data_IF_995127307507
#
_entry.id   IF_995127307507
#
_cell.length_a   1.000
_cell.length_b   1.000
_cell.length_c   1.000
_cell.angle_alpha   90.00
_cell.angle_beta   90.00
_cell.angle_gamma   90.00
#
_symmetry.space_group_name_H-M   'P 1'
#
loop_
_entity.id
_entity.type
_entity.pdbx_description
1 polymer ?
#
# COMPACT_ATOMS: atom_id res chain seq x y z
N UNK A 1 -23.09 2.13 2.63
CA UNK A 1 -21.99 1.98 2.54
C UNK A 1 -21.29 3.09 3.28
N UNK A 2 -20.24 3.10 3.97
CA UNK A 2 -19.73 4.45 4.88
C UNK A 2 -18.63 4.45 3.77
N UNK A 3 -17.96 5.75 2.92
CA UNK A 3 -17.07 5.53 2.35
C UNK A 3 -16.79 7.18 2.04
N UNK A 4 -15.94 8.39 1.95
CA UNK A 4 -15.64 9.66 1.64
C UNK A 4 -15.45 9.27 0.16
N UNK A 5 -16.40 9.46 -0.50
CA UNK A 5 -16.57 9.75 -2.17
C UNK A 5 -15.92 10.77 -3.05
N UNK A 6 -16.13 11.98 -2.32
CA UNK A 6 -15.77 13.31 -2.79
C UNK A 6 -14.35 13.56 -2.03
N UNK A 7 -13.60 13.29 -1.53
CA UNK A 7 -12.28 13.36 -1.12
C UNK A 7 -12.76 14.31 -0.27
N UNK A 8 -13.34 14.86 0.65
CA UNK A 8 -13.21 15.99 1.70
C UNK A 8 -12.87 15.89 2.97
N UNK A 9 -12.62 14.58 3.09
CA UNK A 9 -12.10 13.40 4.47
C UNK A 9 -13.56 13.47 5.29
N UNK A 10 -14.47 13.13 5.13
CA UNK A 10 -15.56 12.67 5.64
C UNK A 10 -16.46 11.80 4.86
N UNK A 11 -16.61 10.59 5.72
CA UNK A 11 -17.06 9.57 5.34
C UNK A 11 -18.73 9.28 4.43
N UNK A 12 -18.57 9.47 3.48
CA UNK A 12 -20.23 9.72 3.13
C UNK A 12 -21.33 8.53 3.22
N UNK A 13 -22.18 8.74 3.23
CA UNK A 13 -23.59 7.51 2.63
C UNK A 13 -23.85 7.48 1.45
N UNK A 14 -23.24 6.17 0.87
CA UNK A 14 -23.36 5.85 -0.51
C UNK A 14 -24.53 4.67 -0.56
N UNK A 15 -25.58 4.56 -1.18
CA UNK A 15 -26.63 4.05 -1.41
C UNK A 15 -27.07 3.84 -2.66
N UNK A 16 -27.87 2.48 -3.11
CA UNK A 16 -27.82 1.52 -4.39
C UNK A 16 -29.40 1.53 -4.70
N UNK A 17 -29.92 2.61 -3.70
CA UNK A 17 -31.73 3.18 -3.62
C UNK A 17 -31.48 4.14 -2.74
N UNK A 18 -33.09 5.02 -3.43
CA UNK A 18 -32.83 6.48 -2.38
C UNK A 18 -33.09 5.65 -1.28
N UNK A 19 -33.18 6.40 -0.36
CA UNK A 19 -33.40 5.91 0.70
C UNK A 19 -34.78 6.74 1.12
N UNK A 20 -35.65 7.46 0.78
CA UNK A 20 -36.85 8.04 0.31
C UNK A 20 -37.99 7.68 0.22
N UNK A 21 -37.24 8.00 -1.75
CA UNK A 21 -38.06 7.25 -2.90
C UNK A 21 -38.24 5.48 -3.21
N UNK A 22 -37.22 5.14 -2.88
CA UNK A 22 -36.76 3.64 -3.00
C UNK A 22 -36.31 3.44 -4.64
N UNK A 23 -36.16 4.83 -5.33
CA UNK A 23 -35.84 4.69 -6.70
C UNK A 23 -34.07 3.90 -6.97
N UNK A 24 -34.28 3.30 -7.59
CA UNK A 24 -32.75 2.46 -7.93
C UNK A 24 -31.42 3.39 -8.35
N UNK A 25 -30.35 3.15 -8.29
CA UNK A 25 -29.43 4.04 -8.71
C UNK A 25 -28.37 4.45 -7.44
N UNK A 26 -27.15 4.56 -8.10
CA UNK A 26 -26.30 5.70 -7.13
C UNK A 26 -26.28 6.77 -6.17
N UNK A 27 -26.56 6.79 -5.07
CA UNK A 27 -27.38 7.94 -4.44
C UNK A 27 -26.17 8.21 -3.18
N UNK A 28 -25.26 9.37 -3.23
CA UNK A 28 -24.72 9.79 -2.22
C UNK A 28 -25.40 11.14 -1.19
N UNK A 29 -24.92 10.83 0.34
CA UNK A 29 -25.45 11.82 1.33
C UNK A 29 -23.90 12.39 1.57
N UNK A 30 -23.70 13.32 1.43
CA UNK A 30 -22.37 13.91 1.74
C UNK A 30 -22.68 14.46 3.45
N UNK A 31 -21.36 14.40 3.63
CA UNK A 31 -21.05 14.67 5.27
C UNK A 31 -20.36 15.88 5.16
N UNK A 32 -21.18 16.34 6.60
CA UNK A 32 -21.28 18.23 6.58
C UNK A 32 -20.05 18.49 7.88
N UNK A 33 -19.84 17.70 8.30
CA UNK A 33 -19.54 17.67 9.64
C UNK A 33 -20.05 17.93 10.68
N UNK A 34 -21.49 18.57 10.46
CA UNK A 34 -22.62 18.49 11.30
C UNK A 34 -23.48 17.52 11.28
N UNK A 35 -23.84 16.96 10.27
CA UNK A 35 -24.73 15.59 9.69
C UNK A 35 -24.13 15.41 8.22
N UNK A 36 -25.36 15.02 7.42
CA UNK A 36 -25.57 14.30 6.18
C UNK A 36 -26.24 15.55 5.52
N UNK A 37 -25.99 15.82 4.29
CA UNK A 37 -26.88 16.39 3.48
C UNK A 37 -28.29 15.58 2.67
N UNK A 38 -28.89 16.40 1.90
CA UNK A 38 -30.58 15.62 1.26
C UNK A 38 -29.68 14.36 0.41
N UNK A 39 -28.58 14.61 0.48
CA UNK A 39 -28.58 13.40 -1.13
C UNK A 39 -28.63 13.74 -2.36
N UNK A 40 -27.72 13.39 -3.19
CA UNK A 40 -28.36 13.50 -4.40
C UNK A 40 -27.71 12.29 -5.46
N UNK A 41 -28.20 11.91 -6.56
CA UNK A 41 -28.21 10.90 -7.76
C UNK A 41 -26.70 11.30 -8.57
N UNK A 42 -25.69 10.38 -7.81
CA UNK A 42 -24.69 10.51 -8.44
C UNK A 42 -24.44 9.78 -9.76
N UNK A 43 -25.17 8.56 -10.01
CA UNK A 43 -25.45 7.66 -11.48
C UNK A 43 -26.59 6.97 -11.43
N UNK A 44 -27.25 7.59 -12.19
CA UNK A 44 -28.58 7.07 -12.47
C UNK A 44 -28.51 5.17 -12.53
N UNK A 45 -29.94 3.94 -12.14
CA UNK A 45 -29.71 2.99 -12.54
C UNK A 45 -29.27 2.60 -14.06
N UNK A 46 -28.13 1.59 -13.66
CA UNK A 46 -27.56 1.62 -14.77
C UNK A 46 -28.49 -0.11 -15.00
N UNK A 47 -29.68 -0.33 -14.97
CA UNK A 47 -30.55 -1.01 -15.30
C UNK A 47 -30.11 -2.30 -14.55
N UNK A 48 -31.24 -3.35 -15.33
CA UNK A 48 -31.22 -5.24 -14.85
C UNK A 48 -31.84 -5.49 -13.89
N UNK A 49 -31.97 -6.88 -13.80
CA UNK A 49 -32.56 -7.37 -12.20
C UNK A 49 -31.52 -7.77 -11.21
N UNK A 50 -30.35 -7.54 -11.10
CA UNK A 50 -29.07 -8.14 -10.50
C UNK A 50 -28.25 -6.53 -9.88
N UNK A 51 -28.89 -6.22 -8.61
CA UNK A 51 -28.72 -5.19 -7.83
C UNK A 51 -26.85 -4.74 -7.63
N UNK A 52 -25.93 -5.52 -8.27
CA UNK A 52 -24.16 -5.59 -7.88
C UNK A 52 -23.74 -4.31 -9.11
N UNK A 53 -24.71 -4.09 -9.96
CA UNK A 53 -24.61 -2.97 -11.04
C UNK A 53 -24.74 -1.70 -10.46
N UNK A 54 -25.95 -1.75 -8.97
CA UNK A 54 -25.57 -0.17 -8.79
C UNK A 54 -24.84 -0.30 -7.12
N UNK A 55 -24.81 -1.44 -6.33
CA UNK A 55 -24.22 -1.35 -5.34
C UNK A 55 -22.60 -0.84 -4.58
N UNK A 56 -23.10 -0.04 -4.35
CA UNK A 56 -21.66 0.48 -3.30
C UNK A 56 -20.64 -0.58 -2.77
N UNK A 57 -19.54 -1.01 -3.40
CA UNK A 57 -18.72 -1.98 -2.39
C UNK A 57 -17.41 -2.04 -2.89
N UNK A 58 -16.84 -1.73 -1.56
CA UNK A 58 -15.10 -1.46 -1.05
C UNK A 58 -14.69 -2.44 -0.92
N UNK A 59 -15.06 -3.97 -0.73
CA UNK A 59 -14.26 -5.31 -0.23
C UNK A 59 -14.60 -6.57 -0.80
N UNK A 60 -13.70 -7.19 -1.64
CA UNK A 60 -14.46 -8.26 -2.10
C UNK A 60 -15.43 -8.36 -3.32
N UNK A 61 -15.33 -7.16 -3.88
CA UNK A 61 -16.18 -7.16 -5.00
C UNK A 61 -16.15 -7.88 -6.70
N UNK A 62 -16.87 -8.89 -6.26
CA UNK A 62 -16.78 -10.05 -7.35
C UNK A 62 -17.27 -9.50 -8.77
N UNK A 63 -17.87 -8.30 -9.23
CA UNK A 63 -18.31 -7.56 -10.09
C UNK A 63 -18.21 -6.21 -10.34
N UNK A 64 -18.05 -5.36 -9.18
CA UNK A 64 -18.08 -4.10 -9.04
C UNK A 64 -17.56 -3.70 -7.63
N UNK A 65 -16.52 -2.87 -7.45
CA UNK A 65 -16.09 -2.14 -6.69
C UNK A 65 -16.15 -0.70 -7.11
N UNK A 66 -15.83 -0.17 -5.88
CA UNK A 66 -15.06 1.70 -5.62
C UNK A 66 -14.15 1.39 -4.85
N UNK A 67 -13.12 1.60 -6.18
CA UNK A 67 -10.99 2.06 -5.82
C UNK A 67 -10.83 3.33 -6.67
N UNK A 68 -10.00 3.82 -6.66
CA UNK A 68 -9.04 5.12 -6.45
C UNK A 68 -8.13 3.32 -7.59
N UNK A 69 -8.30 4.00 -8.65
CA UNK A 69 -7.77 2.98 -9.82
C UNK A 69 -6.70 3.80 -10.78
N UNK A 70 -7.22 5.33 -10.39
CA UNK A 70 -6.05 5.67 -11.43
C UNK A 70 -5.28 7.20 -10.13
N UNK A 71 -4.96 6.88 -9.20
CA UNK A 71 -4.40 7.07 -8.07
C UNK A 71 -5.05 9.14 -7.83
N UNK A 72 -5.76 9.73 -8.56
CA UNK A 72 -6.27 11.00 -8.12
C UNK A 72 -7.00 11.10 -6.53
N UNK A 73 -7.15 10.33 -5.96
CA UNK A 73 -7.41 10.26 -4.44
C UNK A 73 -8.81 10.20 -4.04
N UNK A 74 -10.04 9.54 -5.75
CA UNK A 74 -11.48 9.74 -5.10
C UNK A 74 -11.48 8.16 -5.86
N UNK A 75 -12.75 7.59 -5.20
CA UNK A 75 -12.89 6.05 -5.51
C UNK A 75 -13.60 5.98 -6.91
N UNK A 76 -12.79 5.33 -7.21
CA UNK A 76 -13.81 5.07 -8.85
C UNK A 76 -14.67 4.11 -9.00
N UNK A 77 -15.58 3.93 -10.05
CA UNK A 77 -16.53 2.58 -10.31
C UNK A 77 -16.10 1.75 -11.09
N UNK A 78 -15.24 0.34 -10.88
CA UNK A 78 -14.89 -0.45 -11.90
C UNK A 78 -15.82 -1.85 -11.44
N UNK A 79 -15.95 -2.45 -12.47
CA UNK A 79 -16.84 -3.34 -13.49
C UNK A 79 -15.58 -4.59 -13.93
N UNK A 80 -16.22 -5.83 -13.78
CA UNK A 80 -15.70 -7.36 -14.31
C UNK A 80 -16.82 -7.25 -15.50
N UNK A 81 -17.61 -6.53 -16.15
CA UNK A 81 -18.33 -5.99 -17.43
C UNK A 81 -19.04 -4.82 -17.59
N UNK A 82 -19.16 -4.47 -18.64
CA UNK A 82 -19.78 -3.36 -19.15
C UNK A 82 -20.85 -3.74 -18.29
N UNK A 83 -21.88 -2.52 -17.80
CA UNK A 83 -22.96 -2.36 -16.88
C UNK A 83 -24.15 -2.11 -18.00
N UNK A 84 -24.17 -1.36 -19.23
CA UNK A 84 -25.04 -1.34 -19.88
C UNK A 84 -25.16 -2.63 -20.85
N UNK A 85 -24.74 -3.77 -21.29
CA UNK A 85 -24.82 -4.86 -22.47
C UNK A 85 -24.53 -5.67 -21.65
N UNK A 86 -23.87 -5.40 -20.50
CA UNK A 86 -23.22 -7.11 -20.24
C UNK A 86 -22.00 -7.77 -20.67
N UNK A 87 -21.35 -7.05 -21.97
CA UNK A 87 -20.14 -7.33 -22.27
C UNK A 87 -19.09 -7.04 -21.77
N UNK A 88 -18.43 -8.43 -21.66
CA UNK A 88 -17.31 -9.51 -20.45
C UNK A 88 -16.10 -8.60 -21.00
N UNK A 89 -15.14 -7.77 -19.68
CA UNK A 89 -13.94 -7.28 -19.44
C UNK A 89 -14.09 -6.03 -18.98
N UNK A 90 -12.62 -5.40 -18.09
CA UNK A 90 -12.40 -4.10 -16.91
C UNK A 90 -12.96 -3.24 -17.70
N UNK A 91 -14.06 -2.82 -16.62
CA UNK A 91 -14.39 -1.59 -17.32
C UNK A 91 -14.27 -0.36 -15.94
N UNK A 92 -14.38 0.82 -16.22
CA UNK A 92 -13.64 2.04 -15.64
C UNK A 92 -14.68 2.90 -15.22
N UNK A 93 -15.09 3.46 -14.37
CA UNK A 93 -15.92 4.74 -14.55
C UNK A 93 -15.31 5.58 -13.70
N UNK A 94 -14.65 6.81 -14.20
CA UNK A 94 -13.63 7.97 -13.29
C UNK A 94 -14.67 8.70 -12.56
N UNK A 95 -14.36 9.19 -11.38
CA UNK A 95 -14.97 9.54 -10.21
C UNK A 95 -14.47 11.01 -10.58
N UNK A 96 -15.97 12.40 -10.34
CA UNK A 96 -15.55 13.34 -11.40
C UNK A 96 -15.55 14.42 -10.13
N UNK A 97 -15.64 13.69 -8.37
CA UNK A 97 -15.92 14.65 -7.34
C UNK A 97 -17.39 14.80 -6.85
N UNK A 98 -18.60 14.73 -7.99
CA UNK A 98 -20.15 14.85 -8.09
C UNK A 98 -20.55 13.79 -8.85
N UNK A 99 -20.01 13.06 -9.34
CA UNK A 99 -20.54 11.87 -10.36
C UNK A 99 -19.43 11.13 -10.64
N UNK A 100 -19.80 10.15 -11.66
CA UNK A 100 -18.95 9.56 -12.73
C UNK A 100 -19.26 9.51 -14.18
N UNK A 101 -17.69 9.64 -14.77
CA UNK A 101 -17.94 9.67 -16.22
C UNK A 101 -18.61 8.46 -16.73
N UNK A 102 -18.44 8.88 -18.60
CA UNK A 102 -19.54 8.10 -18.81
C UNK A 102 -18.86 6.34 -19.05
N UNK A 103 -17.90 6.37 -18.60
CA UNK A 103 -17.10 4.67 -18.54
C UNK A 103 -16.09 4.53 -19.90
N UNK A 104 -14.99 3.52 -19.41
CA UNK A 104 -14.39 3.31 -20.30
C UNK A 104 -14.11 1.89 -20.44
N UNK A 105 -13.76 0.78 -21.44
CA UNK A 105 -13.05 -0.50 -21.17
C UNK A 105 -11.44 0.18 -21.05
N UNK A 106 -10.78 -0.41 -19.91
CA UNK A 106 -9.23 -0.42 -19.56
C UNK A 106 -8.60 -2.07 -20.09
N UNK A 107 -9.72 -2.71 -20.11
CA UNK A 107 -8.96 -3.84 -20.48
C UNK A 107 -9.74 -4.82 -21.07
N UNK A 108 -9.75 -5.14 -22.19
CA UNK A 108 -10.88 -6.10 -23.24
C UNK A 108 -10.87 -7.49 -22.28
N UNK A 109 -12.08 -8.16 -22.22
CA UNK A 109 -12.05 -9.94 -21.62
C UNK A 109 -10.89 -10.35 -21.83
N UNK A 110 -10.17 -11.06 -21.08
CA UNK A 110 -9.26 -11.86 -20.83
C UNK A 110 -9.60 -13.39 -20.82
N UNK A 111 -10.79 -13.49 -21.59
CA UNK A 111 -11.54 -15.02 -21.67
C UNK A 111 -11.80 -15.98 -20.63
N UNK A 112 -12.12 -17.10 -21.08
CA UNK A 112 -12.32 -18.23 -20.18
C UNK A 112 -14.13 -18.34 -19.68
N UNK A 113 -13.97 -19.66 -19.04
CA UNK A 113 -15.47 -19.73 -18.95
C UNK A 113 -15.79 -19.00 -17.12
N UNK A 114 -14.66 -18.48 -16.59
CA UNK A 114 -14.77 -18.05 -15.13
C UNK A 114 -14.60 -16.81 -15.33
N UNK A 115 -15.34 -16.51 -14.50
CA UNK A 115 -15.49 -14.44 -14.53
C UNK A 115 -14.12 -14.12 -13.49
N UNK A 116 -13.04 -14.86 -12.96
CA UNK A 116 -12.83 -14.45 -11.88
C UNK A 116 -11.23 -13.36 -12.63
N UNK A 117 -11.33 -13.58 -14.18
CA UNK A 117 -10.04 -13.09 -14.62
C UNK A 117 -10.30 -11.19 -15.04
N UNK A 118 -11.34 -11.33 -14.92
CA UNK A 118 -12.11 -10.34 -15.12
C UNK A 118 -12.54 -8.41 -13.48
N UNK A 119 -12.27 -9.83 -12.32
CA UNK A 119 -12.85 -8.91 -11.31
C UNK A 119 -11.97 -7.88 -10.52
N UNK A 120 -12.69 -7.15 -9.83
CA UNK A 120 -11.79 -6.11 -9.73
C UNK A 120 -11.73 -6.21 -8.28
N UNK A 121 -11.22 -7.40 -7.91
CA UNK A 121 -10.66 -7.80 -6.58
C UNK A 121 -9.76 -7.33 -5.77
N UNK A 122 -9.57 -6.72 -4.20
CA UNK A 122 -8.53 -5.94 -3.85
C UNK A 122 -8.34 -7.06 -2.83
N UNK A 123 -8.88 -7.62 -2.43
CA UNK A 123 -8.74 -8.22 -0.68
C UNK A 123 -9.21 -9.70 -0.93
N UNK A 124 -8.52 -10.79 -0.58
CA UNK A 124 -8.81 -12.42 -0.74
C UNK A 124 -8.54 -12.76 -2.16
N UNK A 125 -8.66 -12.22 -2.97
CA UNK A 125 -8.35 -12.33 -4.58
C UNK A 125 -7.98 -13.59 -4.27
N UNK A 126 -8.44 -15.13 -4.57
CA UNK A 126 -7.81 -16.33 -4.81
C UNK A 126 -6.58 -16.79 -6.02
N UNK A 127 -7.51 -16.29 -7.06
CA UNK A 127 -6.51 -16.16 -7.88
C UNK A 127 -6.13 -14.33 -8.99
N UNK A 128 -7.00 -13.80 -8.56
CA UNK A 128 -6.06 -12.38 -8.78
C UNK A 128 -7.08 -11.52 -8.60
N UNK A 129 -5.95 -10.52 -8.33
CA UNK A 129 -5.92 -9.18 -6.78
C UNK A 129 -5.80 -7.93 -7.86
N UNK A 130 -6.39 -6.73 -7.25
CA UNK A 130 -5.79 -5.75 -7.75
C UNK A 130 -4.52 -5.19 -6.44
N UNK A 131 -3.43 -4.93 -6.45
CA UNK A 131 -2.63 -4.21 -5.27
C UNK A 131 -1.66 -3.82 -6.27
N UNK A 132 -1.35 -2.56 -5.57
CA UNK A 132 0.29 -1.91 -6.16
C UNK A 132 1.38 -2.55 -5.59
N UNK A 133 2.06 -2.68 -6.87
CA UNK A 133 3.07 -4.22 -6.50
C UNK A 133 4.09 -4.44 -6.57
N UNK A 134 4.54 -2.88 -7.42
CA UNK A 134 5.50 -2.00 -8.00
C UNK A 134 5.61 -0.85 -7.09
N UNK A 135 4.86 -0.48 -5.83
CA UNK A 135 4.95 0.83 -5.24
C UNK A 135 4.98 2.19 -6.12
N UNK A 136 4.34 2.24 -7.16
CA UNK A 136 4.38 3.67 -7.97
C UNK A 136 3.11 4.44 -7.41
N UNK A 137 2.35 3.45 -6.87
CA UNK A 137 0.48 4.07 -5.96
C UNK A 137 -0.58 4.00 -6.91
N UNK A 138 -0.43 3.36 -7.94
CA UNK A 138 -1.84 2.87 -8.72
C UNK A 138 -1.84 1.24 -8.37
N UNK A 139 -2.95 0.43 -8.47
CA UNK A 139 -3.48 -0.77 -8.10
C UNK A 139 -3.21 -1.59 -9.44
N UNK A 140 -2.27 -2.60 -9.60
CA UNK A 140 -1.65 -3.20 -10.83
C UNK A 140 -2.46 -4.35 -10.67
N UNK A 141 -2.56 -5.45 -11.90
CA UNK A 141 -3.39 -6.48 -11.62
C UNK A 141 -2.47 -7.53 -11.88
N UNK A 142 -2.74 -8.56 -10.80
CA UNK A 142 -1.61 -9.43 -10.12
C UNK A 142 -2.98 -11.00 -10.51
N UNK A 143 -2.04 -11.97 -11.42
CA UNK A 143 -2.63 -12.88 -11.53
C UNK A 143 -1.88 -14.42 -11.02
N UNK A 144 -2.50 -15.88 -10.24
CA UNK A 144 -1.79 -16.90 -10.40
C UNK A 144 -1.36 -18.11 -11.57
N UNK A 145 -1.88 -17.35 -12.59
CA UNK A 145 -1.84 -18.28 -14.04
C UNK A 145 -1.97 -16.71 -14.91
N UNK A 146 -1.49 -16.98 -16.45
CA UNK A 146 -1.69 -16.23 -17.97
C UNK A 146 -3.20 -15.93 -17.30
N UNK A 147 -3.81 -15.21 -17.94
CA UNK A 147 -5.13 -15.18 -18.05
C UNK A 147 -5.80 -15.24 -19.49
N UNK A 148 -4.92 -15.34 -20.18
CA UNK A 148 -4.96 -16.09 -21.86
C UNK A 148 -5.04 -17.11 -21.99
N UNK A 149 -3.71 -17.86 -21.66
CA UNK A 149 -3.38 -19.54 -21.93
C UNK A 149 -3.44 -20.72 -20.60
N UNK A 150 -4.15 -19.31 -19.86
CA UNK A 150 -4.29 -20.29 -17.87
C UNK A 150 -2.58 -20.89 -17.75
N UNK A 151 -1.50 -21.11 -17.99
CA UNK A 151 -0.20 -20.71 -17.99
C UNK A 151 0.20 -20.49 -16.61
N UNK A 152 0.59 -21.61 -15.10
CA UNK A 152 0.73 -21.49 -14.01
C UNK A 152 1.97 -20.40 -13.92
N UNK A 153 2.21 -19.37 -12.70
CA UNK A 153 2.80 -18.53 -12.49
C UNK A 153 2.59 -17.32 -11.98
N UNK A 154 3.40 -16.24 -11.69
CA UNK A 154 2.85 -14.89 -10.67
C UNK A 154 3.32 -14.11 -12.33
N UNK A 155 1.85 -14.08 -12.86
CA UNK A 155 1.67 -12.39 -13.80
C UNK A 155 1.26 -11.17 -13.36
N UNK A 156 1.66 -9.71 -13.42
CA UNK A 156 1.77 -8.80 -13.51
C UNK A 156 1.32 -7.76 -14.49
N UNK A 157 0.52 -7.28 -14.67
CA UNK A 157 -0.39 -6.22 -15.60
C UNK A 157 -0.22 -4.65 -14.61
N UNK A 158 0.87 -4.19 -15.46
CA UNK A 158 0.74 -2.82 -14.73
C UNK A 158 -0.10 -1.74 -14.78
N UNK A 159 -0.42 -0.95 -13.98
CA UNK A 159 -1.45 0.26 -14.41
C UNK A 159 -0.87 1.55 -14.84
N UNK A 160 -0.93 1.34 -16.24
CA UNK A 160 -1.00 3.24 -16.82
C UNK A 160 -1.51 4.24 -16.78
N UNK A 161 -2.61 4.07 -15.43
CA UNK A 161 -3.14 5.75 -15.35
C UNK A 161 -4.29 5.77 -15.69
N UNK A 162 -5.09 4.84 -17.21
CA UNK A 162 -5.63 4.69 -17.96
C UNK A 162 -6.06 3.05 -19.28
N UNK A 163 -5.51 2.29 -18.27
CA UNK A 163 -5.59 1.07 -18.83
C UNK A 163 -4.29 0.40 -18.09
N UNK A 164 -3.96 -1.47 -18.25
CA UNK A 164 -3.01 -1.84 -17.91
C UNK A 164 -1.97 -1.86 -19.54
N UNK A 165 -1.12 -2.55 -19.02
CA UNK A 165 -0.11 -3.05 -19.60
C UNK A 165 0.10 -4.37 -20.19
N UNK A 166 0.68 -5.11 -21.67
CA UNK A 166 0.68 -6.24 -21.95
C UNK A 166 0.47 -7.59 -20.99
N UNK A 167 0.86 -7.38 -19.52
CA UNK A 167 1.53 -8.35 -18.35
C UNK A 167 2.77 -9.23 -19.07
N UNK A 168 3.69 -9.43 -17.68
CA UNK A 168 4.69 -10.37 -17.86
C UNK A 168 4.70 -11.10 -16.84
N UNK A 169 5.32 -11.94 -16.50
CA UNK A 169 5.61 -13.44 -15.78
C UNK A 169 6.59 -12.63 -14.73
N UNK A 170 5.96 -12.29 -13.93
CA UNK A 170 7.39 -12.02 -12.97
C UNK A 170 7.69 -13.26 -11.81
N UNK A 171 7.35 -14.23 -12.22
CA UNK A 171 7.74 -15.52 -11.32
C UNK A 171 7.03 -17.07 -12.28
N UNK A 172 7.86 -17.60 -12.11
CA UNK A 172 7.34 -19.04 -12.94
C UNK A 172 6.70 -20.16 -12.10
N UNK A 173 6.07 -20.63 -12.50
CA UNK A 173 5.33 -21.50 -11.46
C UNK A 173 6.05 -22.10 -10.75
N UNK A 174 5.52 -22.24 -9.55
CA UNK A 174 5.86 -23.09 -8.44
C UNK A 174 5.91 -24.20 -7.99
N UNK A 175 4.80 -25.05 -8.92
CA UNK A 175 4.65 -25.58 -8.58
C UNK A 175 3.74 -26.62 -7.70
N UNK A 176 3.45 -27.91 -7.29
CA UNK A 176 2.91 -28.38 -6.39
C UNK A 176 0.87 -28.48 -7.06
N UNK A 177 0.37 -29.69 -6.52
CA UNK A 177 -0.88 -29.79 -6.43
C UNK A 177 -2.08 -28.81 -6.43
N UNK A 178 -1.22 -27.87 -5.35
CA UNK A 178 -2.32 -26.70 -4.67
C UNK A 178 -2.53 -25.51 -5.02
N UNK A 179 -3.11 -24.56 -5.77
CA UNK A 179 -2.88 -23.94 -6.19
C UNK A 179 -2.19 -22.18 -5.49
N UNK A 180 -2.03 -22.72 -3.64
CA UNK A 180 -1.77 -21.48 -3.42
C UNK A 180 -0.92 -20.68 -3.43
N UNK A 181 0.34 -21.84 -3.75
CA UNK A 181 1.81 -21.33 -4.27
C UNK A 181 1.92 -20.34 -5.39
N UNK A 182 1.47 -19.82 -6.08
CA UNK A 182 1.03 -18.79 -6.76
C UNK A 182 0.15 -18.02 -6.68
N UNK A 183 -0.86 -17.97 -5.84
CA UNK A 183 -1.67 -16.86 -5.26
C UNK A 183 -1.20 -15.50 -5.09
N UNK A 184 -2.27 -14.69 -5.49
CA UNK A 184 -1.72 -13.04 -5.17
C UNK A 184 -2.29 -12.80 -4.10
N UNK A 185 -2.11 -13.62 -3.00
CA UNK A 185 -3.13 -13.38 -1.49
C UNK A 185 -2.41 -11.83 -0.98
N UNK A 186 -2.98 -11.10 -0.18
CA UNK A 186 -2.42 -10.41 0.49
C UNK A 186 -3.38 -10.34 1.63
N UNK A 187 -4.34 -10.84 1.95
CA UNK A 187 -4.99 -11.18 3.11
C UNK A 187 -5.79 -12.78 3.89
N UNK A 188 -4.96 -13.10 5.27
CA UNK A 188 -5.91 -14.19 5.09
C UNK A 188 -5.45 -15.14 4.57
N UNK A 189 -3.98 -15.02 4.50
CA UNK A 189 -3.08 -16.32 3.29
C UNK A 189 -2.70 -17.35 4.34
N UNK A 190 -3.18 -18.81 4.48
CA UNK A 190 -2.52 -19.28 5.44
C UNK A 190 -0.93 -19.67 5.47
N UNK A 191 -0.52 -19.56 4.08
CA UNK A 191 0.24 -20.82 3.62
C UNK A 191 1.39 -19.47 2.91
N UNK A 192 0.55 -18.65 2.15
CA UNK A 192 1.25 -17.63 0.97
C UNK A 192 0.82 -16.16 1.07
N UNK A 193 1.46 -15.45 0.98
CA UNK A 193 1.12 -13.54 1.77
C UNK A 193 2.08 -12.84 0.92
N UNK A 194 1.18 -11.57 0.18
CA UNK A 194 1.85 -10.72 -0.31
C UNK A 194 1.49 -9.87 0.82
N UNK A 195 3.27 -9.12 1.25
CA UNK A 195 3.28 -8.10 2.26
C UNK A 195 4.66 -7.55 2.09
N UNK A 196 4.90 -6.71 2.25
CA UNK A 196 6.27 -5.30 2.76
C UNK A 196 6.92 -6.31 3.64
N UNK A 197 7.54 -6.49 4.07
CA UNK A 197 7.98 -7.20 5.23
C UNK A 197 9.23 -6.62 5.35
N UNK A 198 10.14 -6.34 4.70
CA UNK A 198 11.69 -5.72 4.26
C UNK A 198 11.16 -4.08 4.26
N UNK A 199 10.16 -3.55 4.55
CA UNK A 199 9.95 -1.99 4.62
C UNK A 199 10.49 -1.18 3.13
N UNK A 200 10.86 -1.50 2.36
CA UNK A 200 10.86 -0.99 0.89
C UNK A 200 10.11 -0.23 0.26
N UNK A 201 8.80 -0.69 0.55
CA UNK A 201 7.34 -0.07 0.20
C UNK A 201 7.11 -1.29 -1.38
N UNK A 202 7.42 -2.32 -1.23
CA UNK A 202 7.11 -3.27 -2.06
C UNK A 202 6.44 -4.45 -1.69
N UNK A 203 5.54 -5.14 -1.94
CA UNK A 203 4.79 -6.11 -1.65
C UNK A 203 5.89 -7.32 -1.55
N UNK A 204 6.44 -7.93 -0.70
CA UNK A 204 7.47 -9.32 -0.98
C UNK A 204 6.63 -10.80 -0.76
N UNK A 205 6.79 -11.55 -1.48
CA UNK A 205 6.39 -12.67 -1.13
C UNK A 205 6.38 -13.60 -0.18
N UNK A 206 5.94 -13.86 1.23
CA UNK A 206 5.86 -14.56 2.07
C UNK A 206 5.45 -16.41 2.21
N UNK A 207 6.55 -16.96 2.77
CA UNK A 207 5.69 -18.24 2.93
C UNK A 207 5.53 -18.93 3.60
N UNK A 208 4.65 -19.92 4.45
CA UNK A 208 4.81 -20.78 5.48
C UNK A 208 5.71 -22.35 5.29
N UNK A 209 6.37 -22.29 3.94
CA UNK A 209 7.31 -23.57 3.95
C UNK A 209 7.73 -23.08 2.04
N UNK A 210 8.76 -23.31 1.92
CA UNK A 210 9.98 -23.70 0.96
C UNK A 210 8.62 -24.06 -0.27
N UNK A 211 8.18 -23.37 -1.50
CA UNK A 211 7.45 -23.55 -2.20
C UNK A 211 7.91 -24.75 -3.32
N UNK A 212 9.46 -24.88 -3.34
CA UNK A 212 9.83 -25.71 -4.29
C UNK A 212 9.85 -27.07 -3.93
N UNK A 213 9.81 -27.36 -2.29
CA UNK A 213 10.45 -28.52 -1.69
C UNK A 213 9.41 -28.97 -0.31
N UNK A 214 8.36 -28.19 -0.40
CA UNK A 214 7.61 -28.00 0.87
C UNK A 214 8.07 -28.38 2.42
N UNK A 215 9.76 -28.25 2.34
CA UNK A 215 10.38 -27.77 3.72
C UNK A 215 9.75 -26.47 4.69
N UNK A 216 9.22 -26.80 5.97
CA UNK A 216 8.40 -26.35 6.42
C UNK A 216 9.45 -25.29 7.06
N UNK A 217 8.46 -23.76 7.42
CA UNK A 217 9.84 -22.75 7.77
C UNK A 217 9.56 -21.56 7.20
N UNK A 218 9.92 -20.28 7.89
CA UNK A 218 9.11 -18.73 7.26
C UNK A 218 10.32 -18.29 6.16
N UNK A 219 9.35 -18.32 4.76
CA UNK A 219 10.47 -17.90 3.27
C UNK A 219 10.09 -16.92 2.95
N UNK A 220 10.96 -16.49 2.39
CA UNK A 220 10.83 -14.75 1.99
C UNK A 220 11.22 -14.67 0.38
N UNK A 221 10.79 -14.10 -0.43
CA UNK A 221 10.58 -13.85 -1.67
C UNK A 221 10.70 -12.55 -2.00
N UNK A 222 12.14 -11.62 -2.13
CA UNK A 222 12.01 -10.39 -1.83
C UNK A 222 11.83 -9.46 -3.38
N UNK A 223 10.61 -8.56 -3.39
CA UNK A 223 10.32 -8.13 -4.91
C UNK A 223 11.64 -7.31 -4.89
N UNK A 224 11.91 -7.19 -6.46
CA UNK A 224 12.98 -6.36 -7.19
C UNK A 224 12.45 -5.07 -8.01
N UNK A 225 10.84 -5.07 -8.24
CA UNK A 225 10.74 -3.88 -8.59
C UNK A 225 10.20 -4.39 -9.98
N UNK A 226 10.29 -5.74 -10.15
CA UNK A 226 10.04 -6.50 -12.00
C UNK A 226 10.31 -7.70 -11.55
N UNK A 227 9.70 -8.38 -10.30
CA UNK A 227 10.05 -9.99 -10.22
C UNK A 227 10.26 -10.22 -8.89
N UNK A 228 10.97 -11.00 -8.25
CA UNK A 228 11.03 -11.93 -7.34
C UNK A 228 12.82 -12.15 -7.00
N UNK A 229 13.43 -12.26 -6.13
CA UNK A 229 14.58 -12.99 -6.01
C UNK A 229 14.35 -14.89 -5.88
N UNK A 230 15.48 -15.05 -5.58
CA UNK A 230 15.32 -16.98 -5.07
C UNK A 230 14.67 -17.51 -4.08
N UNK A 231 14.42 -16.52 -3.60
CA UNK A 231 14.31 -16.63 -2.03
C UNK A 231 14.72 -17.31 -1.06
N UNK A 232 14.68 -16.63 0.31
CA UNK A 232 15.43 -17.16 1.64
C UNK A 232 14.51 -17.52 2.63
N UNK A 233 15.58 -18.76 3.22
CA UNK A 233 14.33 -19.06 4.65
C UNK A 233 15.31 -17.89 5.95
N UNK A 234 14.30 -17.60 6.15
CA UNK A 234 14.59 -16.50 7.48
C UNK A 234 14.61 -16.77 8.89
N UNK A 235 13.82 -17.73 8.59
CA UNK A 235 13.20 -18.61 10.25
C UNK A 235 13.38 -20.60 9.71
N UNK A 236 14.04 -20.43 10.77
CA UNK A 236 13.74 -22.50 10.35
C UNK A 236 12.27 -22.44 10.90
N UNK A 237 11.96 -23.85 10.64
CA UNK A 237 10.66 -24.67 10.88
C UNK A 237 10.42 -24.33 12.33
N UNK A 238 9.77 -23.90 13.25
CA UNK A 238 9.18 -23.88 14.45
C UNK A 238 8.55 -25.19 15.19
N UNK A 239 8.55 -26.12 14.37
CA UNK A 239 7.98 -27.06 14.62
C UNK A 239 6.25 -27.31 15.17
N UNK A 240 5.81 -28.77 15.92
CA UNK A 240 4.55 -28.45 16.27
C UNK A 240 3.86 -29.48 15.21
N UNK A 241 2.17 -30.13 15.85
CA UNK A 241 1.69 -30.51 15.12
C UNK A 241 0.60 -29.66 13.85
N UNK A 242 0.66 -28.29 13.86
CA UNK A 242 -0.15 -27.31 13.22
C UNK A 242 0.53 -26.36 12.74
N UNK A 243 0.90 -26.12 11.21
CA UNK A 243 2.03 -25.21 10.71
C UNK A 243 1.00 -23.97 10.60
N UNK A 244 0.65 -23.59 12.12
CA UNK A 244 0.47 -22.29 12.65
C UNK A 244 1.48 -21.39 12.79
N UNK A 245 2.90 -22.25 13.77
CA UNK A 245 3.75 -21.53 13.80
C UNK A 245 4.32 -20.64 12.43
N UNK A 246 4.53 -21.37 11.58
CA UNK A 246 5.29 -20.62 10.37
C UNK A 246 4.43 -19.85 9.91
N UNK A 247 3.13 -19.60 9.78
CA UNK A 247 2.17 -18.76 9.44
C UNK A 247 2.49 -17.41 8.86
N UNK A 248 2.65 -16.69 7.23
CA UNK A 248 3.01 -15.27 7.05
C UNK A 248 1.44 -14.36 7.56
N UNK A 249 1.08 -14.72 8.66
CA UNK A 249 -0.40 -13.55 8.81
C UNK A 249 -0.43 -12.69 9.23
N UNK A 250 -0.60 -11.69 8.90
CA UNK A 250 -0.90 -9.95 9.91
C UNK A 250 -2.24 -9.60 9.97
N UNK A 251 -3.35 -10.69 9.43
CA UNK A 251 -4.60 -9.81 10.36
C UNK A 251 -5.44 -11.20 10.61
N UNK A 252 -6.09 -11.26 11.50
CA UNK A 252 -6.80 -12.45 12.61
C UNK A 252 -5.70 -13.44 12.64
N UNK A 253 -4.63 -13.47 13.00
CA UNK A 253 -3.92 -14.61 13.40
C UNK A 253 -4.31 -15.10 14.40
N UNK A 254 -4.92 -16.45 14.64
CA UNK A 254 -5.10 -17.42 15.63
C UNK A 254 -4.24 -16.96 16.97
N UNK A 255 -2.72 -17.53 16.70
CA UNK A 255 -1.93 -17.62 17.43
C UNK A 255 -0.13 -16.87 17.26
N UNK A 256 -0.35 -16.69 15.91
CA UNK A 256 0.57 -15.29 15.49
C UNK A 256 0.57 -14.40 14.30
N UNK A 257 0.86 -13.57 14.62
CA UNK A 257 0.68 -12.33 13.72
C UNK A 257 2.24 -11.83 13.34
N UNK A 258 2.00 -10.83 12.29
CA UNK A 258 3.46 -10.12 11.84
C UNK A 258 2.54 -8.74 11.72
N UNK A 259 3.45 -7.78 12.58
CA UNK A 259 3.33 -6.33 12.50
C UNK A 259 4.14 -5.83 13.63
N UNK A 260 4.51 -5.13 12.93
CA UNK A 260 5.79 -3.87 13.64
C UNK A 260 5.21 -3.36 14.88
N UNK A 261 5.45 -3.89 16.16
CA UNK A 261 5.16 -3.68 17.41
C UNK A 261 6.19 -2.62 18.02
N UNK A 262 7.54 -2.54 17.54
CA UNK A 262 8.50 -1.87 18.11
C UNK A 262 8.75 -0.61 17.45
N UNK A 263 8.06 -0.16 16.09
CA UNK A 263 8.29 0.73 15.74
C UNK A 263 9.18 1.29 14.84
N UNK A 264 10.02 0.63 13.97
CA UNK A 264 11.21 0.08 13.68
C UNK A 264 11.28 0.16 11.96
N UNK A 265 9.81 -0.06 11.34
CA UNK A 265 9.51 0.03 10.32
C UNK A 265 9.29 -1.11 9.43
N UNK A 266 9.61 -2.54 10.75
CA UNK A 266 9.85 -4.04 9.59
C UNK A 266 8.80 -4.89 11.03
N UNK A 267 8.44 -5.58 10.10
CA UNK A 267 6.95 -6.39 10.63
C UNK A 267 8.03 -7.34 11.65
N UNK A 268 7.70 -7.17 13.26
CA UNK A 268 7.80 -8.95 14.05
C UNK A 268 7.16 -9.59 13.78
N UNK A 269 7.80 -10.95 14.42
CA UNK A 269 6.20 -11.67 14.58
C UNK A 269 6.00 -11.80 15.93
N UNK A 270 4.91 -12.01 16.04
CA UNK A 270 4.11 -11.98 17.53
C UNK A 270 3.51 -13.04 17.78
N UNK A 271 3.59 -13.86 18.98
CA UNK A 271 2.73 -15.08 19.21
C UNK A 271 2.01 -15.05 20.85
N UNK A 272 1.15 -15.75 20.93
CA UNK A 272 0.07 -16.10 22.00
C UNK A 272 0.87 -16.96 22.49
N UNK A 273 1.69 -17.54 22.26
CA UNK A 273 2.60 -18.60 23.24
C UNK A 273 3.78 -18.55 22.77
N UNK A 274 4.69 -19.51 23.39
CA UNK A 274 6.20 -19.34 23.37
C UNK A 274 5.82 -20.73 22.42
N UNK A 275 6.65 -20.35 20.76
CA UNK A 275 6.25 -21.34 19.89
C UNK A 275 6.83 -22.23 20.09
N UNK A 276 8.41 -22.27 20.54
CA UNK A 276 9.06 -23.81 21.44
C UNK A 276 8.84 -24.79 22.45
N UNK A 277 8.14 -23.73 23.38
CA UNK A 277 7.84 -24.18 24.38
C UNK A 277 6.04 -24.94 25.13
N UNK A 278 5.32 -24.15 24.07
CA UNK A 278 3.81 -24.02 23.87
C UNK A 278 3.57 -23.46 25.12
N UNK A 279 4.24 -22.16 26.47
CA UNK A 279 4.06 -21.78 27.25
C UNK A 279 3.29 -20.46 27.09
N UNK A 280 2.10 -20.06 27.21
CA UNK A 280 1.00 -18.95 27.24
C UNK A 280 1.85 -18.12 27.54
N UNK A 281 1.92 -17.00 26.64
CA UNK A 281 2.07 -15.32 26.89
C UNK A 281 2.67 -15.07 25.59
N UNK A 282 2.54 -13.97 25.79
CA UNK A 282 2.69 -12.78 24.71
C UNK A 282 4.42 -12.83 24.41
N UNK A 283 4.95 -13.35 23.63
CA UNK A 283 6.26 -13.42 22.72
C UNK A 283 6.40 -12.93 21.33
N UNK A 284 7.22 -12.40 21.90
CA UNK A 284 8.02 -11.53 20.09
C UNK A 284 9.12 -11.94 19.56
N UNK A 285 9.56 -12.19 18.35
CA UNK A 285 10.54 -12.51 17.85
C UNK A 285 11.08 -11.38 16.69
N UNK A 286 11.54 -10.45 16.83
CA UNK A 286 12.38 -9.13 16.47
C UNK A 286 13.68 -9.58 15.97
N UNK A 287 13.89 -9.60 14.64
CA UNK A 287 15.31 -9.91 14.17
C UNK A 287 15.34 -8.86 13.10
N UNK A 288 15.58 -7.74 13.26
CA UNK A 288 15.52 -6.63 12.40
C UNK A 288 16.32 -7.27 10.92
N UNK A 289 15.76 -7.53 9.81
CA UNK A 289 16.22 -7.28 8.18
C UNK A 289 17.09 -6.11 8.33
N UNK A 290 17.64 -5.76 7.95
CA UNK A 290 19.12 -4.82 7.58
C UNK A 290 18.02 -4.48 6.30
N UNK A 291 16.68 -3.44 5.85
CA UNK A 291 16.67 -2.53 4.77
C UNK A 291 18.21 -2.07 4.40
N UNK A 292 18.70 -2.41 3.24
CA UNK A 292 19.84 -2.33 2.21
C UNK A 292 19.57 -1.16 2.12
N UNK A 293 20.87 0.05 2.32
CA UNK A 293 20.12 1.37 2.28
C UNK A 293 21.77 1.84 2.13
N UNK A 294 22.07 3.04 1.24
CA UNK A 294 23.13 3.57 0.69
C UNK A 294 23.64 4.35 2.18
N UNK A 295 24.79 3.53 2.62
CA UNK A 295 25.68 4.41 3.83
C UNK A 295 26.74 5.47 3.51
N UNK A 296 27.33 4.75 2.69
CA UNK A 296 28.34 5.80 2.38
C UNK A 296 28.73 6.06 0.45
N UNK A 297 29.05 7.36 0.37
CA UNK A 297 29.09 7.58 -1.43
C UNK A 297 30.63 7.82 -1.19
N UNK A 298 31.46 7.92 -2.20
CA UNK A 298 32.97 7.58 -2.05
C UNK A 298 32.75 8.56 -3.57
N UNK A 299 33.73 9.77 -3.59
CA UNK A 299 33.56 10.53 -5.64
C UNK A 299 35.00 9.70 -5.88
N UNK A 300 35.18 10.35 -6.76
CA UNK A 300 36.84 9.95 -7.62
C UNK A 300 37.60 11.05 -7.24
N UNK A 301 37.64 11.89 -6.37
CA UNK A 301 38.85 12.16 -5.39
C UNK A 301 38.58 11.50 -4.17
N UNK A 302 38.19 10.55 -3.83
CA UNK A 302 38.09 9.62 -2.35
C UNK A 302 37.40 10.49 -1.06
N UNK A 303 36.92 11.22 -1.98
CA UNK A 303 35.91 12.35 -0.58
C UNK A 303 34.46 10.89 0.28
N UNK A 304 34.43 10.95 0.95
CA UNK A 304 33.61 10.31 1.63
C UNK A 304 32.36 10.81 1.97
N UNK A 305 31.21 10.69 1.49
CA UNK A 305 29.53 11.28 2.02
C UNK A 305 28.78 10.04 2.66
N UNK A 306 28.82 10.13 4.34
CA UNK A 306 28.21 9.09 5.20
C UNK A 306 26.45 9.68 5.13
N UNK A 307 25.95 8.75 5.16
CA UNK A 307 24.24 8.83 5.26
C UNK A 307 23.91 8.40 6.40
N UNK A 308 23.00 9.28 7.10
CA UNK A 308 22.71 8.47 8.52
C UNK A 308 20.54 8.44 8.87
N UNK A 309 20.28 7.29 9.36
CA UNK A 309 18.81 7.53 9.08
C UNK A 309 18.03 7.45 10.41
N UNK A 310 17.19 7.70 10.68
CA UNK A 310 16.23 7.07 11.77
C UNK A 310 15.04 7.16 11.27
N UNK A 311 14.31 6.38 12.14
CA UNK A 311 12.72 6.53 11.57
C UNK A 311 11.76 7.36 12.41
N UNK A 312 10.80 7.79 11.24
CA UNK A 312 9.69 8.73 11.61
C UNK A 312 8.93 8.63 13.47
N UNK A 313 9.61 7.26 13.97
CA UNK A 313 9.01 7.10 15.06
C UNK A 313 10.22 7.75 16.22
N UNK A 314 11.27 8.16 15.80
CA UNK A 314 12.11 8.93 16.62
C UNK A 314 11.85 10.22 16.60
N UNK A 315 11.39 10.99 17.59
CA UNK A 315 10.88 12.02 18.02
C UNK A 315 12.51 12.92 18.20
N UNK A 316 13.70 13.00 18.09
CA UNK A 316 14.83 13.58 17.25
C UNK A 316 14.72 14.41 16.28
N UNK A 317 14.32 13.46 14.91
CA UNK A 317 13.88 13.44 13.63
C UNK A 317 12.52 13.86 12.91
N UNK A 318 11.40 13.86 14.06
CA UNK A 318 10.42 13.74 13.48
C UNK A 318 9.59 14.48 14.12
N UNK A 319 8.20 15.43 14.10
CA UNK A 319 7.13 16.21 14.83
C UNK A 319 5.98 16.40 14.06
N UNK A 320 5.31 15.04 14.48
CA UNK A 320 3.48 14.65 14.06
C UNK A 320 3.10 16.10 14.12
N UNK A 321 2.56 16.34 12.96
CA UNK A 321 1.40 17.72 12.87
C UNK A 321 0.28 17.91 14.24
N UNK A 322 -0.28 19.06 14.74
CA UNK A 322 -0.63 19.61 15.95
C UNK A 322 -2.29 18.46 15.75
N UNK A 323 -2.43 18.73 14.59
CA UNK A 323 -4.19 17.74 14.17
C UNK A 323 -3.71 16.93 13.97
N UNK A 324 -4.67 15.68 13.65
CA UNK A 324 -4.79 13.66 13.63
C UNK A 324 -4.38 14.11 11.63
N UNK A 325 -4.51 15.06 10.99
CA UNK A 325 -4.87 15.12 10.05
C UNK A 325 -6.93 15.17 9.70
N UNK A 326 -6.85 15.31 8.69
CA UNK A 326 -8.57 15.38 8.49
C UNK A 326 -8.23 14.01 7.74
N UNK A 327 -9.36 13.10 7.77
CA UNK A 327 -9.57 12.39 6.32
C UNK A 327 -9.58 12.82 4.61
N UNK A 328 -9.66 12.37 4.03
CA UNK A 328 -8.29 10.92 3.83
C UNK A 328 -6.94 11.26 3.65
N UNK A 329 -6.76 12.52 4.32
CA UNK A 329 -5.47 13.46 4.37
C UNK A 329 -4.77 12.63 5.96
N UNK A 330 -4.99 11.72 6.29
CA UNK A 330 -4.18 11.76 7.86
C UNK A 330 -2.51 11.65 8.02
N UNK A 331 -2.36 12.58 9.08
CA UNK A 331 -1.61 12.83 9.41
C UNK A 331 -0.54 11.88 9.95
N UNK A 332 0.30 10.73 9.53
CA UNK A 332 1.25 10.21 9.54
C UNK A 332 2.15 9.93 10.68
N UNK A 333 2.73 8.51 11.73
CA UNK A 333 3.94 8.75 11.92
C UNK A 333 4.31 7.28 12.04
N UNK A 334 4.18 6.80 10.82
CA UNK A 334 4.63 5.03 10.86
C UNK A 334 6.33 5.26 10.60
N UNK A 335 7.12 4.14 10.79
CA UNK A 335 8.22 3.86 10.82
C UNK A 335 9.09 3.57 9.67
N UNK A 336 8.93 4.93 8.77
CA UNK A 336 9.52 5.00 7.77
C UNK A 336 11.11 5.74 8.01
N UNK A 337 11.89 5.25 7.54
CA UNK A 337 13.59 6.25 7.38
C UNK A 337 13.45 6.98 6.62
N UNK A 338 14.05 8.01 7.47
CA UNK A 338 14.49 9.32 6.98
C UNK A 338 16.15 9.65 7.03
N UNK A 339 16.43 10.72 6.33
CA UNK A 339 18.13 11.34 6.34
C UNK A 339 17.75 11.75 7.50
N UNK A 340 18.45 11.49 8.83
CA UNK A 340 19.11 12.05 10.21
C UNK A 340 20.22 13.24 9.66
N UNK A 341 20.68 12.81 9.17
CA UNK A 341 22.21 13.65 8.74
C UNK A 341 22.60 12.87 7.66
N UNK A 342 23.21 14.29 7.30
CA UNK A 342 24.50 13.77 6.00
C UNK A 342 25.79 14.56 6.91
N UNK A 343 27.02 13.71 6.44
CA UNK A 343 28.09 13.78 7.00
C UNK A 343 29.26 13.54 5.35
N UNK A 344 29.74 14.52 5.47
CA UNK A 344 31.05 14.72 4.34
C UNK A 344 32.27 15.34 5.32
N UNK A 345 33.26 14.58 4.43
CA UNK A 345 34.86 15.00 4.54
C UNK A 345 35.25 16.13 3.59
N UNK A 346 36.01 16.92 4.63
CA UNK A 346 35.94 18.51 3.97
C UNK A 346 37.25 18.65 2.99
N UNK A 347 38.47 17.42 3.04
CA UNK A 347 39.18 16.72 2.00
C UNK A 347 40.63 17.57 2.97
N UNK A 348 40.45 18.42 4.02
CA UNK A 348 41.31 18.86 5.22
C UNK A 348 41.24 17.85 6.60
N UNK A 349 40.62 16.79 6.52
CA UNK A 349 40.98 16.26 7.98
C UNK A 349 39.94 16.96 8.79
N UNK A 350 38.83 17.24 8.57
CA UNK A 350 37.64 18.05 8.91
C UNK A 350 36.18 16.97 8.20
N UNK A 351 35.40 17.30 8.81
CA UNK A 351 33.97 16.90 8.55
C UNK A 351 32.97 17.91 8.27
N UNK A 352 32.15 18.68 7.39
CA UNK A 352 30.82 18.81 7.09
C UNK A 352 29.61 18.22 7.42
N UNK A 353 28.68 18.68 8.45
CA UNK A 353 27.68 17.90 8.89
C UNK A 353 26.16 18.81 8.67
N UNK A 354 25.46 17.82 7.86
CA UNK A 354 24.01 18.46 8.03
C UNK A 354 22.71 17.03 8.69
N UNK A 355 22.73 17.98 9.77
CA UNK A 355 21.30 17.42 10.32
C UNK A 355 20.03 17.74 9.32
N UNK A 356 18.82 16.38 9.15
CA UNK A 356 17.61 17.13 9.23
C UNK A 356 16.39 16.76 10.30
N UNK A 357 15.19 17.66 10.42
CA UNK A 357 14.06 17.44 10.50
C UNK A 357 13.20 17.52 9.92
N UNK A 358 12.27 16.62 10.05
CA UNK A 358 10.66 16.49 9.07
C UNK A 358 9.64 16.53 10.22
N UNK A 359 8.41 17.41 9.39
CA UNK A 359 7.25 17.44 10.39
C UNK A 359 6.17 17.29 9.42
N UNK A 360 4.64 17.18 10.12
CA UNK A 360 3.47 17.13 9.19
C UNK A 360 3.85 16.45 8.09
N UNK A 361 3.97 14.91 8.28
CA UNK A 361 3.94 14.10 7.17
C UNK A 361 2.28 13.61 7.10
N UNK A 362 1.88 13.13 5.86
CA UNK A 362 0.41 12.91 5.42
C UNK A 362 0.22 11.61 4.42
N UNK A 363 -0.56 10.91 4.68
CA UNK A 363 -0.69 10.45 3.50
C UNK A 363 -2.32 10.22 2.96
N UNK A 364 -2.45 9.96 2.31
CA UNK A 364 -4.04 10.23 1.57
C UNK A 364 -4.34 8.62 1.55
N UNK A 365 -5.14 8.25 2.26
CA UNK A 365 -5.71 6.55 2.66
C UNK A 365 -6.74 6.52 1.28
N UNK A 366 -6.53 7.15 0.72
CA UNK A 366 -8.25 6.72 -0.44
C UNK A 366 -6.99 6.26 -2.13
N UNK A 367 -5.78 6.61 -2.42
CA UNK A 367 -5.28 5.78 -3.41
C UNK A 367 -4.04 7.34 -3.95
N UNK A 368 -4.36 8.80 -3.51
CA UNK A 368 -3.19 9.55 -3.92
C UNK A 368 -1.63 9.02 -2.80
N UNK A 369 -1.94 8.25 -1.96
CA UNK A 369 -0.66 7.38 -1.23
C UNK A 369 -0.14 9.12 -0.28
N UNK A 370 0.93 8.93 -0.26
CA UNK A 370 2.12 9.37 0.48
C UNK A 370 2.02 10.91 -0.47
N UNK A 371 1.56 12.30 0.85
CA UNK A 371 1.46 13.48 0.43
C UNK A 371 2.74 13.92 0.76
N UNK A 372 4.22 13.64 1.14
CA UNK A 372 5.39 14.13 1.64
C UNK A 372 5.20 14.78 2.68
N UNK A 373 6.05 15.40 3.42
CA UNK A 373 6.28 16.55 4.57
C UNK A 373 5.65 17.86 4.31
N UNK A 374 5.42 18.23 5.57
CA UNK A 374 4.32 19.51 5.38
C UNK A 374 5.82 20.76 5.67
N UNK A 375 6.62 20.51 6.23
CA UNK A 375 8.15 20.88 6.38
C UNK A 375 9.46 19.58 6.53
N UNK A 376 10.40 20.64 5.69
CA UNK A 376 11.90 19.85 6.21
C UNK A 376 12.44 20.98 6.57
N UNK A 377 13.34 20.38 7.47
CA UNK A 377 14.19 21.35 8.28
C UNK A 377 15.74 20.47 8.10
N UNK A 378 17.06 21.60 7.60
CA UNK A 378 18.13 21.00 7.62
C UNK A 378 19.21 22.34 8.38
N UNK A 379 19.93 21.81 8.99
CA UNK A 379 20.76 22.52 10.16
C UNK A 379 22.09 22.05 9.98
N UNK A 380 22.67 23.06 9.23
CA UNK A 380 24.28 23.12 8.83
C UNK A 380 24.93 23.34 10.19
N UNK A 381 26.02 22.27 10.55
CA UNK A 381 26.38 22.64 12.21
C UNK A 381 27.40 23.52 11.97
N UNK A 382 28.48 23.75 10.81
CA UNK A 382 29.64 24.55 11.00
C UNK A 382 29.01 26.15 10.91
N UNK A 383 28.08 26.22 10.56
CA UNK A 383 27.37 27.23 10.22
C UNK A 383 26.49 27.86 11.56
N UNK A 384 25.69 26.83 11.93
CA UNK A 384 24.81 27.02 12.49
C UNK A 384 23.52 27.53 11.90
N UNK A 385 23.53 27.45 10.63
CA UNK A 385 22.53 28.10 9.82
C UNK A 385 21.33 27.06 9.57
N UNK A 386 20.04 26.93 10.05
CA UNK A 386 19.18 26.39 9.66
C UNK A 386 17.94 27.40 8.88
N UNK A 387 17.72 25.75 7.90
CA UNK A 387 16.70 26.22 6.72
C UNK A 387 15.35 25.29 6.88
N UNK A 388 14.53 25.79 6.81
CA UNK A 388 13.51 25.15 6.79
C UNK A 388 12.23 25.56 5.08
N UNK A 389 11.79 24.54 4.83
CA UNK A 389 11.33 24.51 3.46
C UNK A 389 9.85 24.12 4.47
N UNK A 390 9.15 24.81 3.70
CA UNK A 390 7.68 24.47 4.08
C UNK A 390 6.73 23.88 2.55
N UNK A 391 6.37 22.86 2.42
CA UNK A 391 5.76 22.56 1.07
C UNK A 391 3.97 22.21 1.43
N UNK A 392 3.38 22.48 0.28
CA UNK A 392 2.00 22.34 0.11
C UNK A 392 1.66 20.92 0.48
N UNK A 393 0.69 20.10 1.11
CA UNK A 393 -0.03 18.83 0.63
C UNK A 393 -1.08 18.74 0.24
N UNK A 394 -1.48 19.83 -0.50
CA UNK A 394 -2.80 19.90 -1.24
C UNK A 394 -2.28 19.54 -2.63
N UNK A 395 -3.72 19.32 -3.35
CA UNK A 395 -3.67 18.84 -4.65
C UNK A 395 -4.27 19.79 -5.56
N UNK A 396 -3.61 20.30 -6.54
CA UNK A 396 -2.86 19.39 -7.72
C UNK A 396 -1.34 19.74 -6.74
N UNK A 397 -0.82 20.84 -5.98
CA UNK A 397 -0.14 21.46 -5.57
C UNK A 397 1.11 20.71 -5.17
N UNK A 398 0.54 19.27 -4.05
CA UNK A 398 1.39 18.46 -3.53
C UNK A 398 2.85 18.54 -3.86
N UNK A 399 3.67 18.49 -3.04
CA UNK A 399 5.30 18.83 -2.96
C UNK A 399 5.86 20.35 -3.50
N UNK A 400 4.78 21.43 -3.99
CA UNK A 400 5.38 22.37 -4.34
C UNK A 400 6.19 23.25 -2.73
N UNK A 401 6.79 23.93 -2.84
CA UNK A 401 7.29 24.46 -1.88
C UNK A 401 6.69 26.05 -1.52
N UNK A 402 5.87 26.15 -0.97
CA UNK A 402 4.97 27.51 0.16
C UNK A 402 5.56 28.55 0.53
N UNK A 403 6.84 27.54 1.51
CA UNK A 403 8.07 28.85 2.15
C UNK A 403 9.45 28.39 1.96
N UNK A 404 10.37 29.15 2.52
CA UNK A 404 11.65 29.21 2.84
C UNK A 404 12.12 30.09 3.81
N UNK A 405 12.40 29.42 4.88
CA UNK A 405 12.80 30.51 6.11
C UNK A 405 14.22 30.05 6.52
N UNK A 406 14.99 31.01 6.44
CA UNK A 406 16.35 30.90 7.55
C UNK A 406 16.73 31.46 8.51
N UNK A 407 17.18 30.66 9.35
CA UNK A 407 17.78 30.98 10.51
C UNK A 407 19.35 30.76 10.86
N UNK A 408 19.65 31.70 12.18
CA UNK A 408 21.13 31.53 12.10
C UNK A 408 20.95 31.70 13.44
N UNK A 409 21.07 30.42 13.98
CA UNK A 409 21.13 30.27 15.72
C UNK A 409 22.39 30.83 16.46
N UNK A 410 22.34 32.17 17.06
CA UNK A 410 22.91 32.95 17.44
C UNK A 410 23.93 31.99 18.69
N UNK A 411 24.91 31.98 19.27
CA UNK A 411 25.71 31.03 20.15
C UNK A 411 25.48 31.51 21.30
N UNK A 412 24.67 30.56 22.22
CA UNK A 412 24.76 31.38 23.13
C UNK A 412 26.11 30.76 24.01
N UNK A 413 27.28 31.67 24.34
CA UNK A 413 28.42 31.97 25.53
C UNK A 413 28.17 31.35 26.42
#
# INVERSE_FOLDING_TARGET
MLIDINGDGLPDRVFDRNPKTNQTGLFVYLNTGDGFDNGKQWQSNLGGNQNWKNRPTHANGERSMLIDINGDGLPDRVFDKNPSNDQPGFYVFLNTGNGFDLGKQWQSNLGGNQNWKNRPTHANGERSMLIDINGDGLPDRVFDKNPSNDQPGFYVFLNTGNGFDLGKQWQSNLGGNQNWKNRPTHANGERSMLIDINGDGLPDRVFDKNPSNDQPGFYVFLNTGNGFDLGKQWQSNLGGNQNWKNRPTHVNGEHSMLIDINGDGLLDRVFDRNPKTDQQGFFVYSKPYKTPRLKVITNGFGIQTTLNYKPLTDSSVYTKGPKKGYYPNISIQNARQVISSVTTDNAIGGQNTTTYKYGNAKVNVKGRGNLGFGWIEKKDLQSNKLTRTEYSQTYPYTGQTTATKEYIEARTL
#
